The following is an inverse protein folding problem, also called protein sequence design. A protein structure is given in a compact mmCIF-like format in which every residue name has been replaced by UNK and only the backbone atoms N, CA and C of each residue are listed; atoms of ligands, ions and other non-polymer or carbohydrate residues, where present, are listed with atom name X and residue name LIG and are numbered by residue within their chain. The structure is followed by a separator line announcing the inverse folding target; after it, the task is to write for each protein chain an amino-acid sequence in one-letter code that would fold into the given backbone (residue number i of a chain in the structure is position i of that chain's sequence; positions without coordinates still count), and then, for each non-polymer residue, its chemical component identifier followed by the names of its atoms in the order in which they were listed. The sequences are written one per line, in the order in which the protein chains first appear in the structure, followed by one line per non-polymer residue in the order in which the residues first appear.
data_IF_395556918916
#
_entry.id   IF_395556918916
#
_cell.length_a   1.000
_cell.length_b   1.000
_cell.length_c   1.000
_cell.angle_alpha   90.00
_cell.angle_beta   90.00
_cell.angle_gamma   90.00
#
_symmetry.space_group_name_H-M   'P 1'
#
loop_
_entity.id
_entity.type
_entity.pdbx_description
1 polymer ?
#
# COMPACT_ATOMS: atom_id res chain seq x y z
N UNK A 1 12.17 1.44 -13.62
CA UNK A 1 11.65 2.27 -13.06
C UNK A 1 12.28 3.63 -13.12
N UNK A 2 11.45 5.05 -13.28
CA UNK A 2 11.81 6.38 -13.47
C UNK A 2 12.96 6.84 -12.20
N UNK A 3 12.73 5.99 -11.09
CA UNK A 3 13.48 6.46 -10.06
C UNK A 3 14.99 5.78 -10.04
N UNK A 4 15.08 4.74 -11.24
CA UNK A 4 16.50 4.46 -11.25
C UNK A 4 17.51 5.17 -11.89
N UNK A 5 16.92 6.83 -12.63
CA UNK A 5 17.06 7.31 -13.27
C UNK A 5 17.95 8.27 -12.38
N UNK A 6 17.72 8.71 -10.87
CA UNK A 6 18.09 9.44 -10.08
C UNK A 6 19.65 8.99 -9.53
N UNK A 7 19.93 7.50 -9.60
CA UNK A 7 21.01 6.84 -9.46
C UNK A 7 21.35 7.20 -7.79
N UNK A 8 20.73 7.45 -7.06
CA UNK A 8 21.13 7.04 -5.31
C UNK A 8 20.37 6.20 -4.71
N UNK A 9 21.59 5.24 -3.99
CA UNK A 9 21.32 4.21 -3.47
C UNK A 9 19.97 4.19 -2.22
N UNK A 10 19.97 5.12 -1.65
CA UNK A 10 19.01 6.02 -0.66
C UNK A 10 17.95 6.29 -0.81
N UNK A 11 17.27 5.93 -2.09
CA UNK A 11 16.12 6.46 -2.41
C UNK A 11 15.54 5.28 -3.38
N UNK A 12 14.38 5.13 -2.78
CA UNK A 12 13.31 4.27 -2.98
C UNK A 12 11.98 4.60 -2.68
N UNK A 13 10.62 3.91 -3.28
CA UNK A 13 9.65 3.93 -3.38
C UNK A 13 9.17 3.73 -1.88
N UNK A 14 8.14 4.37 -1.61
CA UNK A 14 7.07 3.55 -0.87
C UNK A 14 5.41 3.42 -2.01
N UNK A 15 4.84 2.07 -1.40
CA UNK A 15 3.80 1.90 -2.33
C UNK A 15 2.61 1.65 -1.49
N UNK A 16 1.46 2.79 -1.38
CA UNK A 16 0.29 3.20 -1.24
C UNK A 16 -1.04 2.38 -1.94
N UNK A 17 -1.48 1.45 -1.19
CA UNK A 17 -2.29 0.62 -1.90
C UNK A 17 -3.85 1.70 -2.58
N UNK A 18 -3.92 2.16 -1.91
CA UNK A 18 -5.19 3.48 -2.16
C UNK A 18 -4.85 4.16 -3.30
N UNK A 19 -3.93 4.99 -3.60
CA UNK A 19 -2.78 5.28 -4.35
C UNK A 19 -2.96 4.81 -6.23
N UNK A 20 -2.82 3.08 -5.89
CA UNK A 20 -2.71 2.58 -6.58
C UNK A 20 -4.37 2.22 -7.44
N UNK A 21 -5.15 1.80 -6.34
CA UNK A 21 -6.38 2.07 -6.93
C UNK A 21 -7.11 2.91 -7.31
N UNK A 22 -6.53 4.11 -6.75
CA UNK A 22 -7.19 5.43 -7.90
C UNK A 22 -6.76 5.36 -9.28
N UNK A 23 -5.65 4.94 -9.39
CA UNK A 23 -4.57 4.95 -10.40
C UNK A 23 -5.47 3.65 -11.32
N UNK A 24 -6.09 2.92 -11.17
CA UNK A 24 -6.68 1.73 -11.69
C UNK A 24 -5.30 0.97 -11.79
N UNK A 25 -4.48 0.82 -10.78
CA UNK A 25 -3.37 -0.04 -11.10
C UNK A 25 -3.57 -1.49 -10.52
N UNK A 26 -2.65 -2.32 -10.71
CA UNK A 26 -2.95 -3.45 -9.80
C UNK A 26 -1.83 -3.15 -8.81
N UNK A 27 -2.15 -3.22 -7.31
CA UNK A 27 -1.12 -2.83 -5.92
C UNK A 27 0.12 -4.06 -6.08
N UNK A 28 -0.45 -5.08 -6.35
CA UNK A 28 0.25 -6.29 -6.14
C UNK A 28 1.45 -6.47 -7.17
N UNK A 29 1.00 -6.15 -8.48
CA UNK A 29 1.62 -5.63 -9.72
C UNK A 29 2.95 -4.59 -9.31
N UNK A 30 2.52 -3.56 -8.84
CA UNK A 30 3.55 -2.39 -8.48
C UNK A 30 4.31 -2.96 -7.52
N UNK A 31 4.23 -3.72 -6.33
CA UNK A 31 5.29 -4.06 -5.12
C UNK A 31 6.41 -4.91 -5.87
N UNK A 32 6.01 -5.88 -6.61
CA UNK A 32 6.63 -6.82 -7.60
C UNK A 32 7.64 -5.80 -8.63
N UNK A 33 7.09 -4.78 -9.38
CA UNK A 33 8.08 -4.07 -9.72
C UNK A 33 9.13 -3.25 -9.05
N UNK A 34 8.11 -2.84 -7.62
CA UNK A 34 9.56 -2.02 -6.81
C UNK A 34 10.84 -2.77 -6.80
N UNK A 35 9.69 -4.33 -6.01
CA UNK A 35 11.12 -5.45 -5.20
C UNK A 35 12.05 -5.66 -6.60
N UNK A 36 11.32 -6.15 -7.80
CA UNK A 36 12.92 -6.43 -8.62
C UNK A 36 13.80 -5.63 -8.95
N UNK A 37 13.36 -4.05 -8.47
CA UNK A 37 14.82 -3.53 -8.53
C UNK A 37 15.15 -2.95 -7.57
N UNK A 38 15.13 -3.51 -6.43
CA UNK A 38 15.60 -3.46 -5.01
C UNK A 38 15.51 -1.95 -4.31
N UNK A 39 13.90 -1.76 -5.11
CA UNK A 39 13.59 -0.19 -4.64
C UNK A 39 12.17 -0.17 -3.74
N UNK A 40 11.80 -1.01 -3.48
CA UNK A 40 10.51 -1.12 -2.30
C UNK A 40 11.30 -0.30 -0.81
N UNK A 41 10.34 0.32 0.02
CA UNK A 41 11.14 0.22 0.99
C UNK A 41 10.03 0.24 2.10
N UNK A 42 8.40 1.24 1.64
CA UNK A 42 7.33 0.88 2.76
C UNK A 42 6.34 0.32 2.02
N UNK A 43 5.32 0.40 2.55
CA UNK A 43 4.25 0.09 2.09
C UNK A 43 3.20 0.71 2.98
N UNK A 44 1.97 1.28 2.12
CA UNK A 44 1.04 1.82 3.56
C UNK A 44 -0.62 1.29 3.12
N UNK A 45 -1.20 1.10 3.99
CA UNK A 45 -2.87 0.21 3.94
C UNK A 45 -3.72 1.18 4.56
N UNK A 46 -5.06 1.55 3.07
CA UNK A 46 -5.79 1.92 3.61
C UNK A 46 -7.10 1.44 1.98
N UNK A 47 -7.83 1.81 1.92
CA UNK A 47 -9.13 1.78 1.24
C UNK A 47 -9.82 3.22 0.55
N UNK A 48 -10.38 2.48 -0.63
CA UNK A 48 -10.84 3.83 -1.39
C UNK A 48 -11.79 3.42 -2.17
N UNK A 49 -12.91 4.20 -2.73
CA UNK A 49 -13.89 4.01 -4.32
C UNK A 49 -13.07 4.25 -5.31
N UNK A 50 -11.82 4.14 -5.73
CA UNK A 50 -11.15 4.48 -6.95
C UNK A 50 -11.33 5.66 -7.17
N UNK A 51 -11.95 6.41 -7.02
CA UNK A 51 -12.19 8.03 -7.46
C UNK A 51 -11.50 9.05 -6.66
N UNK A 52 -10.72 8.69 -5.46
CA UNK A 52 -10.58 9.47 -4.48
C UNK A 52 -9.37 8.95 -3.91
N UNK A 53 -8.27 9.47 -2.77
CA UNK A 53 -7.86 9.05 -2.04
C UNK A 53 -8.42 9.23 -0.45
N UNK A 54 -9.51 8.03 -0.12
CA UNK A 54 -10.67 8.34 0.89
C UNK A 54 -10.01 8.18 1.98
N UNK A 55 -8.95 6.84 2.20
CA UNK A 55 -8.32 6.62 3.01
C UNK A 55 -9.15 5.74 4.20
N UNK A 56 -9.48 5.29 3.73
CA UNK A 56 -10.91 4.08 4.51
C UNK A 56 -9.96 2.81 5.23
N UNK A 57 -10.73 2.08 6.08
CA UNK A 57 -10.48 1.06 6.31
C UNK A 57 -9.79 0.07 5.55
N UNK A 58 -8.64 -0.61 5.70
CA UNK A 58 -8.48 -1.45 4.66
C UNK A 58 -9.14 -2.73 4.46
N UNK A 59 -9.40 -2.91 3.12
CA UNK A 59 -10.11 -4.02 2.68
C UNK A 59 -11.73 -4.47 2.47
N UNK A 60 -11.97 -3.12 3.28
CA UNK A 60 -13.83 -2.86 3.50
C UNK A 60 -14.23 -3.07 2.24
N UNK A 61 -13.85 -2.38 0.81
CA UNK A 61 -13.91 -2.25 -0.56
C UNK A 61 -13.28 -3.20 -1.06
N UNK A 62 -12.09 -3.18 -0.97
CA UNK A 62 -11.30 -3.87 -2.15
C UNK A 62 -10.28 -5.39 -1.28
N UNK A 63 -11.37 -6.07 -0.78
CA UNK A 63 -11.22 -7.36 0.05
C UNK A 63 -10.12 -8.00 -0.56
N UNK A 64 -10.23 -8.75 -1.79
CA UNK A 64 -9.41 -9.79 -2.62
C UNK A 64 -8.03 -8.98 -3.19
N UNK A 65 -8.69 -7.77 -3.63
CA UNK A 65 -6.78 -7.25 -4.32
C UNK A 65 -5.97 -6.75 -2.84
N UNK A 66 -6.64 -6.70 -1.62
CA UNK A 66 -5.72 -5.97 -0.59
C UNK A 66 -5.59 -7.88 -0.02
N UNK A 67 -5.85 -8.91 -0.27
CA UNK A 67 -5.51 -10.27 0.18
C UNK A 67 -4.69 -10.62 -1.03
N UNK A 68 -4.58 -10.07 -2.46
CA UNK A 68 -3.56 -10.49 -3.26
C UNK A 68 -2.23 -9.33 -2.85
N UNK A 69 -2.58 -8.21 -2.86
CA UNK A 69 -1.33 -7.28 -2.28
C UNK A 69 -0.17 -7.91 -1.24
N UNK A 70 -0.97 -8.84 0.10
CA UNK A 70 -0.28 -8.80 1.16
C UNK A 70 0.10 -10.26 0.80
N UNK A 71 -0.33 -10.94 0.24
CA UNK A 71 0.40 -12.38 -0.02
C UNK A 71 1.89 -12.30 -1.48
N UNK A 72 1.24 -11.40 -2.34
CA UNK A 72 2.87 -11.18 -2.21
C UNK A 72 3.63 -10.48 -1.44
N UNK A 73 3.36 -9.37 -0.82
CA UNK A 73 4.43 -9.26 0.32
C UNK A 73 4.88 -10.27 0.97
N UNK A 74 4.18 -11.26 1.39
CA UNK A 74 4.93 -12.39 1.87
C UNK A 74 5.78 -13.29 1.17
N UNK A 75 5.49 -13.69 -0.35
CA UNK A 75 6.11 -14.10 -1.40
C UNK A 75 7.38 -13.29 -1.16
N UNK A 76 7.42 -12.53 -1.28
CA UNK A 76 8.80 -11.60 -1.83
C UNK A 76 9.65 -11.29 -0.80
N UNK A 77 9.46 -11.89 1.01
CA UNK A 77 9.79 -11.72 1.95
C UNK A 77 9.80 -10.64 2.75
N UNK A 78 8.92 -9.45 2.21
CA UNK A 78 8.62 -7.94 3.37
C UNK A 78 8.58 -8.29 4.55
N UNK A 79 9.85 -7.75 5.43
CA UNK A 79 9.57 -7.67 6.77
C UNK A 79 10.02 -6.58 7.52
N UNK A 80 9.40 -5.55 6.75
CA UNK A 80 9.33 -3.61 7.05
C UNK A 80 7.84 -3.66 7.20
N UNK A 81 8.17 -2.11 7.89
CA UNK A 81 6.51 -2.02 8.75
C UNK A 81 5.18 -2.17 7.44
N UNK A 82 4.38 -2.50 7.85
CA UNK A 82 3.14 -2.23 7.48
C UNK A 82 2.35 -0.97 7.99
N UNK A 83 2.48 0.17 7.27
CA UNK A 83 1.52 1.46 8.11
C UNK A 83 0.02 1.54 7.29
N UNK A 84 -0.60 1.88 8.48
CA UNK A 84 -1.72 2.37 8.43
C UNK A 84 -1.81 3.81 7.95
N UNK A 85 -2.29 4.29 7.06
CA UNK A 85 -2.65 6.15 6.13
C UNK A 85 -4.37 5.53 6.27
N UNK A 86 -4.91 6.08 7.30
CA UNK A 86 -6.21 5.97 7.03
C UNK A 86 -6.85 7.32 7.95
N UNK A 87 -7.85 7.87 7.69
CA UNK A 87 -8.37 9.09 8.18
C UNK A 87 -9.75 8.92 8.44
N UNK A 88 -10.44 8.53 9.88
CA UNK A 88 -11.65 8.06 10.10
C UNK A 88 -12.14 9.15 10.75
N UNK A 89 -12.68 9.72 9.37
CA UNK A 89 -13.43 10.98 9.67
C UNK A 89 -14.42 10.90 10.80
N UNK A 90 -15.10 9.83 10.70
CA UNK A 90 -16.70 9.67 11.52
C UNK A 90 -16.56 8.42 12.46
N UNK A 91 -15.71 7.93 12.55
CA UNK A 91 -15.29 6.42 13.74
C UNK A 91 -14.29 7.32 14.43
N UNK A 92 -14.58 6.51 15.56
CA UNK A 92 -13.74 6.42 16.79
C UNK A 92 -12.23 5.73 16.19
N UNK A 93 -11.10 7.06 15.76
CA UNK A 93 -10.05 6.57 15.58
C UNK A 93 -9.07 5.56 16.04
N UNK A 94 -9.50 5.26 17.54
CA UNK A 94 -8.45 4.52 18.45
C UNK A 94 -9.18 3.36 18.02
N UNK A 95 -10.81 2.81 17.83
CA UNK A 95 -10.97 1.49 17.72
C UNK A 95 -10.58 1.48 15.92
N UNK A 96 -11.04 2.00 15.34
CA UNK A 96 -10.26 1.79 13.76
C UNK A 96 -8.98 1.16 14.00
N UNK A 97 -7.74 2.22 14.35
CA UNK A 97 -6.33 1.20 14.56
C UNK A 97 -6.41 -0.08 15.09
N UNK A 98 -7.44 -0.27 16.25
CA UNK A 98 -7.46 -1.87 16.27
C UNK A 98 -7.77 -2.62 15.45
N UNK A 99 -8.93 -2.17 14.78
CA UNK A 99 -9.94 -2.99 13.86
C UNK A 99 -8.36 -3.27 12.57
N UNK A 100 -7.51 -2.54 12.82
CA UNK A 100 -7.23 -2.69 11.79
C UNK A 100 -5.54 -3.55 11.98
N UNK A 101 -5.09 -4.05 13.21
CA UNK A 101 -3.87 -4.23 13.51
C UNK A 101 -4.38 -6.06 14.09
#
# INVERSE_FOLDING_TARGET
MLINKVKEENVGVLIDIGHSYMAYENPAESVILADMHDKLYYVELNDNYRSWDDDMMVGTIHFWETIEFLYWLDEIGYRDWYNFDIFPYREDGFEVVRANS
#
